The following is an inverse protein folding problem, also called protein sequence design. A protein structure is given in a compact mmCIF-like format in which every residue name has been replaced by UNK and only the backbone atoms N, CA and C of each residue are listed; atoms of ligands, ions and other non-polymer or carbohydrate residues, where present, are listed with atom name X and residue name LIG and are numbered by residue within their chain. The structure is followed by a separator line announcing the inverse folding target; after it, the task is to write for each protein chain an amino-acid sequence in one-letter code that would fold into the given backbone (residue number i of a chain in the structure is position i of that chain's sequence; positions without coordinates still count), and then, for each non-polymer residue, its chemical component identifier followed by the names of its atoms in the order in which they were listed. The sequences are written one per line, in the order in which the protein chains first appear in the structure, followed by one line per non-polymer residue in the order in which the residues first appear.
data_IF_931988807986
#
_entry.id   IF_931988807986
#
_cell.length_a   1.000
_cell.length_b   1.000
_cell.length_c   1.000
_cell.angle_alpha   90.00
_cell.angle_beta   90.00
_cell.angle_gamma   90.00
#
_symmetry.space_group_name_H-M   'P 1'
#
loop_
_entity.id
_entity.type
_entity.pdbx_description
1 polymer ?
#
# COMPACT_ATOMS: atom_id res chain seq x y z
N UNK A 1 19.02 7.67 1.73
CA UNK A 1 18.02 7.14 0.77
C UNK A 1 16.95 8.27 0.57
N UNK A 2 16.48 9.26 -0.20
CA UNK A 2 14.85 9.81 -0.21
C UNK A 2 14.73 9.39 -1.39
N UNK A 3 13.85 8.61 -1.42
CA UNK A 3 13.37 7.86 -2.81
C UNK A 3 12.17 9.41 -2.75
N UNK A 4 12.36 10.63 -4.10
CA UNK A 4 11.36 11.45 -4.45
C UNK A 4 9.92 10.54 -4.26
N UNK A 5 8.95 11.01 -3.37
CA UNK A 5 7.77 10.30 -3.40
C UNK A 5 7.49 9.37 -2.20
N UNK A 6 9.01 8.84 -1.73
CA UNK A 6 8.65 8.51 -0.25
C UNK A 6 7.84 9.32 0.53
N UNK A 7 6.37 9.08 1.87
CA UNK A 7 6.85 9.72 2.76
C UNK A 7 6.98 8.97 3.80
N UNK A 8 8.69 9.20 4.56
CA UNK A 8 9.05 8.99 5.53
C UNK A 8 8.23 9.10 7.01
N UNK A 9 6.86 9.65 7.04
CA UNK A 9 5.77 10.17 8.17
C UNK A 9 5.01 8.84 7.66
N UNK A 10 4.85 8.65 7.21
CA UNK A 10 3.89 7.67 6.42
C UNK A 10 4.06 5.75 7.09
N UNK A 11 5.27 5.94 6.56
CA UNK A 11 5.78 4.70 6.96
C UNK A 11 6.34 5.25 8.53
N UNK A 12 7.12 5.84 8.77
CA UNK A 12 7.02 5.52 10.63
C UNK A 12 5.76 5.17 11.32
N UNK A 13 4.66 6.13 10.87
CA UNK A 13 3.22 5.99 11.79
C UNK A 13 2.90 4.48 11.19
N UNK A 14 3.05 3.76 10.36
CA UNK A 14 2.90 2.59 10.11
C UNK A 14 3.61 1.27 10.80
N UNK A 15 4.84 1.74 10.75
CA UNK A 15 5.61 0.79 11.64
C UNK A 15 5.96 1.13 13.03
N UNK A 16 5.35 2.53 13.66
CA UNK A 16 5.18 2.28 15.24
C UNK A 16 3.94 1.60 15.59
N UNK A 17 2.83 0.81 14.48
CA UNK A 17 2.37 0.12 14.95
C UNK A 17 2.01 -1.06 15.56
N UNK A 18 3.40 -1.22 14.35
CA UNK A 18 3.90 -2.92 14.76
C UNK A 18 5.14 -2.69 15.65
N UNK A 19 4.42 -2.71 17.05
CA UNK A 19 5.46 -3.03 18.67
C UNK A 19 6.16 -4.46 18.58
N UNK A 20 6.68 -4.76 18.80
CA UNK A 20 8.15 -6.28 18.63
C UNK A 20 7.50 -7.61 18.85
N UNK A 21 5.52 -7.47 19.45
CA UNK A 21 4.99 -8.72 19.80
C UNK A 21 4.13 -9.26 18.46
N UNK A 22 4.06 -8.17 17.36
CA UNK A 22 3.22 -9.08 16.19
C UNK A 22 4.92 -8.49 15.35
N UNK A 23 5.23 -9.50 14.72
CA UNK A 23 5.55 -9.54 13.58
C UNK A 23 4.99 -9.75 12.49
N UNK A 24 4.56 -8.65 11.95
CA UNK A 24 3.41 -8.49 10.61
C UNK A 24 4.74 -9.25 9.40
N UNK A 25 3.77 -9.95 9.04
CA UNK A 25 3.88 -10.89 7.56
C UNK A 25 3.88 -9.52 6.87
N UNK A 26 3.97 -8.36 6.93
CA UNK A 26 3.04 -7.10 6.35
C UNK A 26 4.44 -5.95 5.83
N UNK A 27 4.43 -5.30 4.73
CA UNK A 27 5.32 -4.72 4.09
C UNK A 27 4.23 -3.30 3.87
N UNK A 28 4.45 -1.92 4.52
CA UNK A 28 3.98 -0.85 4.11
C UNK A 28 4.83 -0.04 3.26
N UNK A 29 4.08 0.50 2.38
CA UNK A 29 5.18 1.41 1.02
C UNK A 29 3.62 2.81 0.66
N UNK A 30 4.30 3.62 1.42
CA UNK A 30 3.81 5.29 1.35
C UNK A 30 4.22 5.91 -0.09
N UNK A 31 3.21 6.20 -1.20
CA UNK A 31 3.91 6.39 -1.87
C UNK A 31 3.19 7.80 -2.68
N UNK A 32 3.63 9.36 -2.75
CA UNK A 32 2.82 10.57 -2.94
C UNK A 32 3.08 10.62 -4.57
N UNK A 33 1.57 10.61 -5.09
CA UNK A 33 1.56 11.52 -6.77
C UNK A 33 2.79 12.68 -6.96
N UNK A 34 3.34 12.43 -8.11
CA UNK A 34 4.17 13.42 -9.01
C UNK A 34 3.32 14.35 -9.14
N UNK A 35 3.63 16.01 -8.83
CA UNK A 35 2.36 17.23 -9.16
C UNK A 35 2.47 16.89 -10.35
N UNK A 36 3.16 16.54 -11.62
CA UNK A 36 3.07 16.41 -12.91
C UNK A 36 2.78 15.17 -13.44
N UNK A 37 1.88 14.41 -14.57
CA UNK A 37 1.79 13.29 -14.58
C UNK A 37 2.08 12.60 -15.94
N UNK A 38 3.36 13.61 -16.48
CA UNK A 38 4.79 13.11 -17.08
C UNK A 38 5.42 12.38 -15.95
N UNK A 39 5.46 12.47 -14.83
CA UNK A 39 6.70 12.04 -14.18
C UNK A 39 6.58 10.82 -13.62
N UNK A 40 5.41 10.16 -13.37
CA UNK A 40 4.30 8.88 -13.31
C UNK A 40 5.24 7.62 -13.65
N UNK A 41 5.59 7.74 -15.04
CA UNK A 41 6.26 6.69 -15.49
C UNK A 41 8.09 6.75 -14.60
N UNK A 42 8.77 7.61 -14.17
CA UNK A 42 9.52 7.72 -13.41
C UNK A 42 9.40 6.96 -12.24
N UNK A 43 8.15 7.76 -11.50
CA UNK A 43 8.20 6.72 -9.94
C UNK A 43 7.66 5.30 -10.54
N UNK A 44 7.38 4.96 -10.85
CA UNK A 44 6.51 3.97 -11.33
C UNK A 44 8.47 3.04 -11.39
N UNK A 45 9.43 3.23 -11.99
CA UNK A 45 10.36 2.81 -12.37
C UNK A 45 11.31 2.73 -10.87
N UNK A 46 11.55 3.86 -10.40
CA UNK A 46 11.82 3.68 -8.79
C UNK A 46 11.11 2.84 -7.91
N UNK A 47 9.85 2.90 -7.82
CA UNK A 47 8.88 1.98 -6.94
C UNK A 47 9.49 0.25 -7.07
N UNK A 48 9.53 -0.11 -8.57
CA UNK A 48 10.23 -1.36 -8.69
C UNK A 48 11.28 -1.79 -8.55
N UNK A 49 12.37 -0.96 -8.67
CA UNK A 49 13.27 -1.07 -7.35
C UNK A 49 13.74 -0.93 -6.68
N UNK A 50 12.64 -0.81 -5.42
CA UNK A 50 12.13 -0.53 -4.35
C UNK A 50 11.54 -1.54 -3.88
N UNK A 51 10.67 -1.90 -4.79
CA UNK A 51 9.63 -3.70 -4.61
C UNK A 51 10.74 -4.66 -4.55
N UNK A 52 11.66 -4.25 -5.52
CA UNK A 52 12.45 -5.62 -5.70
C UNK A 52 13.46 -6.09 -4.70
N UNK A 53 13.92 -4.83 -3.95
CA UNK A 53 15.02 -5.28 -2.65
C UNK A 53 14.12 -5.01 -1.78
N UNK A 54 13.14 -4.29 -1.40
CA UNK A 54 12.31 -5.01 -0.08
C UNK A 54 11.75 -6.11 -0.11
N UNK A 55 10.76 -6.54 -1.05
CA UNK A 55 10.32 -8.15 -1.11
C UNK A 55 11.65 -9.39 -0.80
N UNK A 56 12.77 -8.84 -1.33
CA UNK A 56 13.61 -9.87 -0.63
C UNK A 56 14.14 -9.70 0.20
N UNK A 57 14.27 -8.52 0.83
CA UNK A 57 14.88 -8.55 2.17
C UNK A 57 13.97 -8.87 3.43
N UNK A 58 12.41 -8.39 3.36
CA UNK A 58 11.61 -8.29 4.24
C UNK A 58 10.57 -9.74 4.19
N UNK A 59 10.29 -10.38 2.46
CA UNK A 59 9.40 -11.74 2.94
C UNK A 59 8.56 -11.62 3.36
N UNK A 60 7.58 -10.27 2.94
CA UNK A 60 6.53 -9.92 3.61
C UNK A 60 5.44 -11.35 3.06
N UNK A 61 3.88 -11.30 3.53
CA UNK A 61 2.91 -11.89 2.63
C UNK A 61 1.70 -10.72 2.76
N UNK A 62 2.10 -9.86 3.15
CA UNK A 62 0.95 -8.98 2.93
C UNK A 62 1.64 -7.46 2.40
N UNK A 63 1.36 -6.89 1.36
CA UNK A 63 2.02 -5.50 0.81
C UNK A 63 0.69 -4.73 0.99
N UNK A 64 1.10 -3.56 1.53
CA UNK A 64 -0.09 -2.48 1.42
C UNK A 64 0.89 -0.97 1.05
N UNK A 65 0.14 -0.96 -0.12
CA UNK A 65 0.75 0.52 -0.59
C UNK A 65 -0.60 1.70 -0.74
N UNK A 66 0.32 2.64 0.35
CA UNK A 66 -0.65 3.96 0.24
C UNK A 66 -0.51 4.82 -0.41
N UNK A 67 -1.32 5.54 -1.31
CA UNK A 67 -0.99 6.38 -2.42
C UNK A 67 -1.64 7.84 -2.09
N UNK A 68 -0.77 8.70 -1.70
CA UNK A 68 -1.44 10.12 -1.92
C UNK A 68 -1.68 10.65 -3.20
N UNK A 69 -2.58 11.07 -3.70
CA UNK A 69 -3.14 11.55 -5.10
C UNK A 69 -3.49 12.84 -5.13
N UNK A 70 -3.30 13.68 -4.08
CA UNK A 70 -3.68 14.96 -3.88
C UNK A 70 -4.83 15.47 -4.82
N UNK A 71 -6.33 14.86 -4.44
CA UNK A 71 -6.97 15.52 -5.36
C UNK A 71 -7.12 14.37 -6.40
N UNK A 72 -6.37 13.94 -7.32
CA UNK A 72 -6.26 13.16 -8.51
C UNK A 72 -6.28 11.65 -8.14
N UNK A 73 -7.72 11.54 -7.58
CA UNK A 73 -8.47 10.35 -7.53
C UNK A 73 -8.42 9.12 -8.62
N UNK A 74 -8.56 9.28 -9.54
CA UNK A 74 -8.55 8.33 -10.52
C UNK A 74 -7.20 8.24 -10.83
N UNK A 75 -5.73 8.76 -11.17
CA UNK A 75 -4.49 8.71 -11.03
C UNK A 75 -4.31 7.86 -10.21
N UNK A 76 -4.71 8.28 -8.93
CA UNK A 76 -4.42 7.15 -7.11
C UNK A 76 -4.70 6.14 -7.42
N UNK A 77 -5.93 5.95 -8.10
CA UNK A 77 -6.35 4.59 -8.45
C UNK A 77 -5.79 3.57 -9.20
N UNK A 78 -5.61 4.35 -10.42
CA UNK A 78 -4.95 3.14 -11.51
C UNK A 78 -3.81 2.93 -11.19
N UNK A 79 -2.42 4.24 -10.60
CA UNK A 79 -1.30 4.09 -9.72
C UNK A 79 -1.24 2.94 -8.75
N UNK A 80 -2.03 2.83 -7.69
CA UNK A 80 -2.14 1.55 -6.66
C UNK A 80 -2.29 0.51 -7.43
N UNK A 81 -2.88 0.25 -8.31
CA UNK A 81 -3.41 -1.05 -8.95
C UNK A 81 -2.39 -1.35 -9.31
N UNK A 82 -1.73 -0.51 -10.76
CA UNK A 82 -0.81 -0.72 -11.06
C UNK A 82 1.07 -1.12 -10.30
N UNK A 83 0.77 -0.68 -9.00
CA UNK A 83 1.48 -0.66 -8.05
C UNK A 83 1.50 -2.38 -7.56
N UNK A 84 0.24 -2.47 -7.17
CA UNK A 84 0.03 -3.74 -6.71
C UNK A 84 -0.11 -4.87 -7.77
N UNK A 85 0.07 -5.29 -9.11
CA UNK A 85 0.47 -5.42 -9.95
C UNK A 85 1.36 -6.01 -10.23
N UNK A 86 2.67 -5.19 -10.05
CA UNK A 86 4.26 -5.22 -9.85
C UNK A 86 5.06 -6.29 -8.87
N UNK A 87 4.01 -5.23 -7.57
CA UNK A 87 4.63 -6.45 -6.38
C UNK A 87 3.76 -7.96 -6.87
N UNK A 88 2.89 -8.22 -7.00
CA UNK A 88 2.42 -9.65 -7.30
C UNK A 88 3.29 -10.27 -8.44
N UNK A 89 3.49 -9.59 -9.61
CA UNK A 89 4.58 -10.15 -10.25
C UNK A 89 6.13 -10.31 -9.65
N UNK A 90 6.14 -9.48 -9.09
CA UNK A 90 7.48 -9.55 -8.35
C UNK A 90 7.95 -10.65 -7.03
N UNK A 91 6.75 -10.75 -6.40
CA UNK A 91 6.73 -12.01 -5.66
C UNK A 91 6.34 -13.17 -6.05
N UNK A 92 5.59 -13.25 -7.24
CA UNK A 92 5.86 -14.45 -8.19
C UNK A 92 7.01 -15.10 -8.62
N UNK A 93 7.54 -14.18 -9.55
CA UNK A 93 8.65 -14.51 -10.27
C UNK A 93 10.35 -14.72 -9.18
N UNK A 94 10.08 -13.77 -8.75
CA UNK A 94 11.28 -13.53 -7.88
C UNK A 94 11.51 -14.54 -6.35
N UNK A 95 10.55 -14.75 -5.65
CA UNK A 95 10.23 -14.96 -4.55
C UNK A 95 9.29 -16.63 -4.20
N UNK A 96 8.92 -16.83 -5.31
CA UNK A 96 8.15 -18.07 -5.57
C UNK A 96 7.02 -18.39 -4.60
N UNK A 97 6.19 -17.44 -4.62
CA UNK A 97 4.83 -17.27 -3.41
C UNK A 97 4.31 -16.12 -3.51
N UNK A 98 3.06 -16.27 -3.14
CA UNK A 98 1.86 -15.85 -2.82
C UNK A 98 2.24 -14.22 -2.41
N UNK A 99 1.82 -13.45 -2.48
CA UNK A 99 1.67 -11.94 -2.06
C UNK A 99 0.49 -11.33 -1.98
N UNK A 100 -0.41 -10.77 -0.95
CA UNK A 100 -1.82 -10.23 -1.06
C UNK A 100 -1.49 -8.30 -0.73
N UNK A 101 -1.66 -8.25 -1.84
CA UNK A 101 -1.42 -6.65 -1.99
C UNK A 101 -2.49 -5.91 -2.48
N UNK A 102 -2.64 -4.94 -1.19
CA UNK A 102 -4.20 -3.95 -0.73
C UNK A 102 -3.41 -2.85 -1.24
N UNK A 103 -4.33 -1.70 -1.98
CA UNK A 103 -4.05 -0.45 -2.27
C UNK A 103 -5.19 0.27 -1.50
N UNK A 104 -4.66 1.44 -0.73
CA UNK A 104 -5.05 2.70 -0.14
C UNK A 104 -4.89 4.16 -0.39
N UNK A 105 -5.79 4.58 -1.31
CA UNK A 105 -5.60 6.28 -1.87
C UNK A 105 -6.49 6.82 -1.58
N UNK A 106 -5.49 7.83 -0.69
CA UNK A 106 -5.60 9.14 -0.04
C UNK A 106 -5.70 10.26 -1.00
N UNK A 107 -7.13 10.79 -0.73
CA UNK A 107 -7.31 12.56 -1.59
C UNK A 107 -6.48 13.40 -0.99
N UNK A 108 -6.43 13.68 0.34
CA UNK A 108 -6.12 14.76 1.00
C UNK A 108 -4.81 13.91 1.98
N UNK A 109 -3.95 14.24 2.85
CA UNK A 109 -3.33 14.44 3.83
C UNK A 109 -3.98 14.18 5.24
N UNK A 110 -5.30 14.68 5.55
CA UNK A 110 -5.52 14.86 6.31
C UNK A 110 -6.35 13.31 6.82
N UNK A 111 -6.37 12.58 5.46
CA UNK A 111 -6.67 11.18 5.73
C UNK A 111 -5.77 10.40 6.08
N UNK A 112 -4.73 10.43 6.12
CA UNK A 112 -3.05 9.76 6.69
C UNK A 112 -3.37 9.12 7.54
N UNK A 113 -3.95 9.79 8.97
CA UNK A 113 -4.07 9.02 9.94
C UNK A 113 -5.20 8.25 10.37
N UNK A 114 -6.08 8.58 9.68
CA UNK A 114 -7.57 7.52 9.24
C UNK A 114 -7.08 5.78 8.63
N UNK A 115 -6.63 6.42 7.64
CA UNK A 115 -5.91 5.33 6.79
C UNK A 115 -4.70 4.43 8.06
N UNK A 116 -3.93 5.00 8.44
CA UNK A 116 -2.68 4.30 9.17
C UNK A 116 -3.79 3.64 10.14
N UNK A 117 -4.94 3.83 10.91
CA UNK A 117 -5.13 3.43 11.92
C UNK A 117 -6.02 2.18 11.31
N UNK A 118 -6.77 2.50 9.97
CA UNK A 118 -7.61 1.21 9.44
C UNK A 118 -6.81 0.02 8.81
N UNK A 119 -5.68 0.36 8.30
CA UNK A 119 -4.34 -0.38 7.73
C UNK A 119 -4.02 -1.45 9.66
N UNK A 120 -3.66 -0.63 10.04
CA UNK A 120 -3.17 -0.69 11.30
C UNK A 120 -4.24 -2.47 12.10
N UNK A 121 -5.52 -1.74 12.09
CA UNK A 121 -6.35 -2.84 12.63
C UNK A 121 -6.35 -3.82 11.43
N UNK A 122 -6.29 -4.08 10.34
CA UNK A 122 -6.18 -4.78 9.48
C UNK A 122 -5.47 -5.89 9.51
N UNK A 123 -3.88 -5.13 9.62
CA UNK A 123 -3.03 -5.94 10.10
C UNK A 123 -2.67 -6.44 11.21
N UNK A 124 -3.50 -6.55 12.36
CA UNK A 124 -3.31 -7.07 13.50
C UNK A 124 -4.56 -8.70 13.64
N UNK A 125 -5.11 -8.38 12.42
CA UNK A 125 -6.06 -9.47 12.19
C UNK A 125 -5.42 -10.99 11.59
N UNK A 126 -6.01 -12.04 12.02
CA UNK A 126 -5.53 -13.19 10.67
C UNK A 126 -6.13 -13.51 9.44
N UNK A 127 -5.98 -12.04 8.90
CA UNK A 127 -6.37 -12.91 7.23
C UNK A 127 -5.71 -12.15 6.30
N UNK A 128 -5.55 -12.89 5.52
CA UNK A 128 -4.89 -12.41 4.08
C UNK A 128 -5.73 -12.37 3.04
N UNK A 129 -6.60 -11.78 3.37
CA UNK A 129 -7.84 -11.47 2.20
C UNK A 129 -7.47 -10.05 1.35
N UNK A 130 -7.70 -10.13 0.22
CA UNK A 130 -7.95 -8.58 -0.47
C UNK A 130 -6.39 -8.41 -1.32
N UNK A 131 -6.34 -9.25 -2.25
CA UNK A 131 -5.17 -9.42 -3.56
C UNK A 131 -5.86 -8.76 -4.77
N UNK A 132 -5.38 -7.81 -4.69
CA UNK A 132 -5.63 -6.54 -5.76
C UNK A 132 -6.67 -5.62 -5.24
N UNK A 133 -7.19 -5.34 -4.02
CA UNK A 133 -7.96 -4.57 -3.77
C UNK A 133 -7.83 -3.33 -3.61
N UNK A 134 -8.42 -1.76 -4.24
CA UNK A 134 -8.04 -0.85 -4.01
C UNK A 134 -8.97 -0.15 -3.28
N UNK A 135 -8.93 0.59 -1.84
CA UNK A 135 -9.84 1.32 -1.95
C UNK A 135 -9.55 3.09 -1.60
N UNK A 136 -10.68 4.00 -1.14
CA UNK A 136 -9.77 5.01 -0.81
C UNK A 136 -10.48 5.44 0.71
N UNK A 137 -9.90 6.37 1.00
CA UNK A 137 -10.08 7.04 2.58
C UNK A 137 -11.04 7.59 2.55
N UNK A 138 -12.25 7.25 1.55
CA UNK A 138 -13.51 8.16 1.58
C UNK A 138 -14.12 6.27 2.05
N UNK A 139 -13.55 5.38 1.37
CA UNK A 139 -14.23 3.68 1.76
C UNK A 139 -14.25 3.83 2.97
N UNK A 140 -12.66 3.63 3.87
CA UNK A 140 -12.32 3.88 5.04
C UNK A 140 -12.72 4.79 5.78
N UNK A 141 -14.01 5.37 5.63
CA UNK A 141 -14.81 6.62 6.59
C UNK A 141 -16.00 5.58 6.35
N UNK A 142 -16.00 4.77 5.40
CA UNK A 142 -17.74 4.54 5.58
C UNK A 142 -18.10 2.65 6.13
N UNK A 143 -16.44 2.22 6.64
CA UNK A 143 -16.44 0.77 6.76
C UNK A 143 -14.83 0.32 6.93
N UNK A 144 -15.03 -0.69 7.12
CA UNK A 144 -13.22 -1.33 7.95
C UNK A 144 -12.52 -1.79 6.98
N UNK A 145 -11.38 -1.92 6.43
CA UNK A 145 -10.83 -2.27 5.51
C UNK A 145 -11.12 -3.60 4.89
N UNK A 146 -11.50 -4.38 6.03
CA UNK A 146 -11.57 -6.12 6.10
C UNK A 146 -13.34 -5.56 5.60
N UNK A 147 -14.47 -5.22 5.47
CA UNK A 147 -15.81 -5.26 5.33
C UNK A 147 -15.47 -4.86 4.14
N UNK A 148 -14.45 -3.96 3.36
CA UNK A 148 -14.43 -3.38 2.18
C UNK A 148 -14.05 -4.69 1.05
N UNK A 149 -12.97 -5.16 1.99
CA UNK A 149 -12.11 -6.37 0.96
C UNK A 149 -13.30 -7.57 0.97
N UNK A 150 -13.89 -8.10 2.51
CA UNK A 150 -14.97 -9.01 1.62
C UNK A 150 -16.25 -8.58 0.71
N UNK A 151 -16.90 -7.60 0.52
CA UNK A 151 -17.64 -6.87 -0.17
C UNK A 151 -17.12 -6.68 -1.79
N UNK A 152 -15.74 -7.03 -2.32
CA UNK A 152 -15.09 -6.60 -3.32
C UNK A 152 -15.02 -8.38 -4.02
N UNK A 153 -14.74 -9.31 -2.88
CA UNK A 153 -14.41 -10.63 -3.45
C UNK A 153 -16.16 -11.58 -3.17
N UNK A 154 -16.85 -10.62 -3.05
CA UNK A 154 -18.48 -11.62 -3.18
C UNK A 154 -18.88 -10.95 -4.13
#
# INVERSE_FOLDING_TARGET
MHIAGLDTDIIDALTQVATAEHRPDALTIGVSLPDASDELPGCIADLDALLETELARVSPRVLVAVVHAAGRLTEGRAFASELIDRASVHSSNSLGRDLTAIGVVLDDEHDRALAARRIAEHLGGRSNLGDGTVVTARDLRRSTLRDLILEDVL
#
